data_IF_426214816405
#
_entry.id   IF_426214816405
#
_cell.length_a   1.000
_cell.length_b   1.000
_cell.length_c   1.000
_cell.angle_alpha   90.00
_cell.angle_beta   90.00
_cell.angle_gamma   90.00
#
_symmetry.space_group_name_H-M   'P 1'
#
loop_
_entity.id
_entity.type
_entity.pdbx_description
1 polymer ?
#
# COMPACT_ATOMS: atom_id res chain seq x y z
N UNK A 1 4.71 4.26 1.33
CA UNK A 1 5.08 2.92 1.36
C UNK A 1 3.83 2.33 0.47
N UNK A 2 4.45 1.09 -0.08
CA UNK A 2 3.75 0.04 -1.25
C UNK A 2 3.73 -1.38 -0.62
N UNK A 3 2.75 -2.07 -1.19
CA UNK A 3 3.25 -3.62 -0.54
C UNK A 3 2.57 -4.43 -2.47
N UNK A 4 3.43 -5.17 -2.82
CA UNK A 4 2.93 -6.48 -3.80
C UNK A 4 2.71 -7.87 -3.26
N UNK A 5 1.49 -8.11 -3.49
CA UNK A 5 0.64 -9.44 -2.90
C UNK A 5 -0.05 -10.06 -4.16
N UNK A 6 -0.42 -11.35 -4.21
CA UNK A 6 -1.03 -12.46 -4.94
C UNK A 6 -2.65 -12.12 -5.49
N UNK A 7 -2.95 -10.74 -5.56
CA UNK A 7 -4.22 -10.10 -6.36
C UNK A 7 -5.27 -10.05 -5.44
N UNK A 8 -6.73 -10.73 -5.85
CA UNK A 8 -7.76 -10.74 -4.71
C UNK A 8 -8.08 -12.41 -5.32
N UNK A 9 -8.65 -13.39 -4.80
CA UNK A 9 -9.55 -14.33 -4.65
C UNK A 9 -10.55 -14.34 -4.66
N UNK A 10 -11.19 -13.94 -3.75
CA UNK A 10 -12.50 -13.44 -3.20
C UNK A 10 -13.34 -11.72 -3.74
N UNK A 11 -14.23 -12.15 -4.91
CA UNK A 11 -14.54 -10.47 -5.06
C UNK A 11 -15.97 -10.58 -5.16
N UNK A 12 -16.90 -9.91 -4.85
CA UNK A 12 -18.36 -9.41 -5.53
C UNK A 12 -18.17 -10.23 -6.91
N UNK A 13 -19.33 -11.28 -7.48
CA UNK A 13 -18.80 -12.01 -8.76
C UNK A 13 -20.95 -12.12 -9.14
N UNK A 14 -20.97 -11.42 -10.01
CA UNK A 14 -22.58 -11.60 -10.96
C UNK A 14 -21.85 -12.61 -11.68
N UNK A 15 -21.17 -13.18 -12.54
CA UNK A 15 -20.37 -13.64 -13.32
C UNK A 15 -20.20 -12.50 -14.87
N UNK A 16 -20.50 -11.36 -14.60
CA UNK A 16 -20.56 -10.17 -15.28
C UNK A 16 -19.23 -9.75 -14.69
N UNK A 17 -18.32 -8.91 -16.08
CA UNK A 17 -17.33 -8.19 -15.41
C UNK A 17 -17.96 -6.62 -15.29
N UNK A 18 -18.98 -5.88 -16.21
CA UNK A 18 -19.30 -5.00 -16.10
C UNK A 18 -20.37 -4.61 -14.67
N UNK A 19 -21.02 -5.72 -14.35
CA UNK A 19 -22.02 -5.51 -13.73
C UNK A 19 -20.95 -5.98 -12.10
N UNK A 20 -20.12 -6.55 -12.09
CA UNK A 20 -19.07 -7.23 -10.97
C UNK A 20 -18.60 -5.36 -10.66
N UNK A 21 -17.91 -4.52 -11.80
CA UNK A 21 -17.04 -3.27 -11.44
C UNK A 21 -18.62 -2.69 -11.11
N UNK A 22 -19.47 -2.34 -11.26
CA UNK A 22 -20.52 -1.63 -10.91
C UNK A 22 -21.15 -1.97 -9.30
N UNK A 23 -21.02 -3.30 -8.40
CA UNK A 23 -21.78 -3.82 -7.98
C UNK A 23 -20.19 -3.35 -6.98
N UNK A 24 -18.80 -3.60 -6.75
CA UNK A 24 -18.02 -3.14 -6.17
C UNK A 24 -17.67 -1.54 -6.30
N UNK A 25 -18.70 -1.13 -7.04
CA UNK A 25 -18.18 0.52 -6.77
C UNK A 25 -20.06 1.27 -5.58
N UNK A 26 -20.70 0.19 -5.71
CA UNK A 26 -21.60 0.28 -4.69
C UNK A 26 -21.76 -0.37 -3.49
N UNK A 27 -20.46 -1.21 -2.99
CA UNK A 27 -20.54 -1.78 -2.12
C UNK A 27 -20.59 -0.49 -0.34
N UNK A 28 -20.66 -1.02 0.47
CA UNK A 28 -20.12 -0.03 1.81
C UNK A 28 -19.37 -0.64 2.32
N UNK A 29 -18.76 0.35 3.13
CA UNK A 29 -17.24 0.33 3.68
C UNK A 29 -17.05 -0.79 4.32
N UNK A 30 -17.95 -1.57 4.90
CA UNK A 30 -18.28 -2.85 5.79
C UNK A 30 -18.27 -4.24 4.61
N UNK A 31 -18.75 -3.94 3.28
CA UNK A 31 -18.35 -5.10 2.79
C UNK A 31 -17.08 -5.16 1.90
N UNK A 32 -16.37 -3.79 1.90
CA UNK A 32 -15.31 -3.94 1.74
C UNK A 32 -14.43 -4.34 2.06
N UNK A 33 -14.36 -4.24 3.27
CA UNK A 33 -13.63 -4.68 4.23
C UNK A 33 -13.56 -5.80 4.88
N UNK A 34 -14.75 -6.71 4.34
CA UNK A 34 -15.23 -7.65 4.82
C UNK A 34 -14.08 -8.80 3.48
N UNK A 35 -14.59 -8.00 2.04
CA UNK A 35 -13.42 -8.72 0.93
C UNK A 35 -11.95 -8.57 1.06
N UNK A 36 -11.25 -7.10 1.76
CA UNK A 36 -10.27 -7.48 2.12
C UNK A 36 -9.80 -8.26 2.91
N UNK A 37 -10.25 -8.04 3.95
CA UNK A 37 -10.29 -9.45 5.53
C UNK A 37 -10.54 -10.62 4.96
N UNK A 38 -11.50 -11.26 3.87
CA UNK A 38 -11.05 -12.88 3.41
C UNK A 38 -9.43 -12.66 2.41
N UNK A 39 -9.75 -12.17 1.29
CA UNK A 39 -8.33 -12.11 0.83
C UNK A 39 -7.38 -11.93 1.66
N UNK A 40 -7.04 -11.16 2.48
CA UNK A 40 -5.50 -10.57 3.10
C UNK A 40 -5.29 -11.79 4.13
N UNK A 41 -6.16 -12.71 4.61
CA UNK A 41 -6.36 -13.66 5.60
C UNK A 41 -6.11 -15.12 4.50
N UNK A 42 -6.23 -15.19 3.49
CA UNK A 42 -5.82 -16.86 3.30
C UNK A 42 -4.56 -16.25 1.51
N UNK A 43 -4.23 -14.60 1.61
CA UNK A 43 -3.37 -14.41 0.90
C UNK A 43 -1.98 -14.51 1.45
N UNK A 44 -0.85 -14.28 0.79
CA UNK A 44 0.01 -13.91 1.60
C UNK A 44 1.16 -12.60 0.49
N UNK A 45 1.84 -12.08 1.53
CA UNK A 45 2.77 -11.20 0.81
C UNK A 45 4.09 -11.53 0.52
N UNK A 46 3.67 -11.05 -0.38
CA UNK A 46 5.37 -10.75 -1.36
C UNK A 46 6.17 -9.77 -1.22
N UNK A 47 6.15 -8.41 -1.24
CA UNK A 47 7.18 -7.33 -1.20
C UNK A 47 6.26 -6.11 -0.37
N UNK A 48 7.47 -5.86 0.32
CA UNK A 48 6.95 -4.70 0.87
C UNK A 48 7.95 -3.06 0.94
N UNK A 49 7.64 -2.62 0.29
CA UNK A 49 8.48 -1.10 -0.69
C UNK A 49 8.37 -0.09 0.90
N UNK A 50 9.47 0.57 1.49
CA UNK A 50 9.86 1.85 2.45
C UNK A 50 10.89 2.24 1.66
N UNK A 51 10.29 3.90 1.24
CA UNK A 51 10.91 4.94 1.15
C UNK A 51 10.75 5.58 2.29
N UNK A 52 12.28 6.20 2.97
CA UNK A 52 12.41 6.76 4.02
C UNK A 52 12.44 8.16 3.30
N UNK A 53 12.31 9.55 4.06
CA UNK A 53 12.42 10.96 3.66
C UNK A 53 12.51 12.07 4.84
N UNK A 54 13.28 12.97 4.70
CA UNK A 54 13.21 14.20 5.65
C UNK A 54 11.55 14.83 5.52
N UNK A 55 11.30 15.83 5.91
CA UNK A 55 10.11 16.51 5.56
C UNK A 55 10.18 17.59 4.09
N UNK A 56 11.48 17.78 3.55
CA UNK A 56 11.58 18.05 2.75
C UNK A 56 11.51 17.42 1.44
N UNK A 57 11.34 15.68 1.46
CA UNK A 57 11.49 14.87 0.48
C UNK A 57 12.70 14.32 0.02
N UNK A 58 14.14 14.75 1.32
CA UNK A 58 15.41 14.05 1.10
C UNK A 58 15.64 12.35 1.13
N UNK A 59 16.08 11.96 0.71
CA UNK A 59 16.49 10.55 0.69
C UNK A 59 17.62 10.61 1.96
N UNK A 60 17.39 9.69 2.67
CA UNK A 60 18.89 9.09 3.30
C UNK A 60 20.13 8.58 2.21
N UNK A 61 21.09 9.21 2.82
CA UNK A 61 22.42 9.23 1.80
C UNK A 61 23.51 8.32 2.68
N UNK A 62 23.27 8.61 4.14
CA UNK A 62 23.96 7.91 5.29
C UNK A 62 25.62 8.70 4.96
N UNK A 63 25.62 9.40 4.19
CA UNK A 63 27.00 10.39 4.27
C UNK A 63 27.60 10.14 2.67
N UNK A 64 27.46 8.91 2.11
CA UNK A 64 27.48 8.89 1.02
C UNK A 64 27.21 9.91 -0.46
N UNK A 65 27.17 9.24 -2.01
CA UNK A 65 26.82 10.20 -2.89
C UNK A 65 25.70 9.24 -3.25
N UNK A 66 24.89 8.69 -2.54
CA UNK A 66 24.19 7.60 -3.27
C UNK A 66 22.72 7.28 -2.13
N UNK A 67 21.81 7.98 -2.73
CA UNK A 67 20.14 7.54 -1.34
C UNK A 67 19.98 6.57 -1.39
N UNK A 68 18.94 5.71 -0.27
CA UNK A 68 18.62 4.41 -0.33
C UNK A 68 17.20 4.71 -0.19
N UNK A 69 16.29 3.59 -0.63
CA UNK A 69 15.15 3.06 -0.37
C UNK A 69 15.08 2.06 -0.37
N UNK A 70 14.41 1.09 0.50
CA UNK A 70 14.08 -0.50 0.76
C UNK A 70 12.89 -1.30 0.25
N UNK A 71 13.31 -2.73 -0.30
CA UNK A 71 12.05 -3.38 -0.91
C UNK A 71 12.41 -4.75 0.14
N UNK A 72 11.20 -5.14 0.77
CA UNK A 72 11.71 -6.14 1.20
C UNK A 72 11.20 -7.49 0.76
N UNK A 73 11.40 -8.73 0.37
CA UNK A 73 11.14 -9.83 -0.50
C UNK A 73 10.62 -10.95 0.52
N UNK A 74 9.49 -11.21 0.56
CA UNK A 74 9.52 -12.42 1.51
C UNK A 74 9.40 -13.81 0.82
N UNK A 75 9.79 -14.54 1.85
CA UNK A 75 9.71 -16.04 1.55
C UNK A 75 8.63 -16.99 1.69
N UNK A 76 7.62 -16.69 2.83
CA UNK A 76 6.65 -17.11 3.00
C UNK A 76 5.34 -17.11 1.85
N UNK A 77 5.51 -16.61 0.55
CA UNK A 77 4.29 -17.05 -0.46
C UNK A 77 5.23 -18.14 -1.20
N UNK A 78 4.58 -19.31 -1.50
CA UNK A 78 4.68 -20.49 -2.33
C UNK A 78 3.59 -20.66 -3.49
N UNK A 79 4.23 -20.25 -4.61
CA UNK A 79 3.70 -20.49 -5.95
C UNK A 79 2.90 -22.10 -6.38
N UNK A 80 3.33 -22.77 -5.38
CA UNK A 80 3.11 -24.37 -5.97
C UNK A 80 2.57 -24.65 -4.65
N UNK A 81 1.54 -23.72 -3.70
CA UNK A 81 1.07 -24.52 -2.87
C UNK A 81 -0.18 -23.40 -2.30
N UNK A 82 0.25 -22.39 -2.40
CA UNK A 82 -0.72 -20.57 -2.04
C UNK A 82 -1.66 -20.69 -3.06
N UNK A 83 -2.82 -19.95 -2.35
CA UNK A 83 -3.43 -19.67 -3.53
C UNK A 83 -3.22 -18.15 -4.01
N UNK A 84 -3.55 -17.67 -5.13
CA UNK A 84 -3.32 -16.54 -6.24
C UNK A 84 -3.67 -16.00 -7.17
N UNK A 85 -4.45 -15.05 -7.54
CA UNK A 85 -4.77 -14.61 -9.08
C UNK A 85 -3.59 -14.58 -9.77
N UNK A 86 -4.10 -15.13 -11.23
CA UNK A 86 -2.79 -15.75 -12.29
C UNK A 86 -2.39 -14.61 -13.28
N UNK A 87 -3.41 -13.72 -13.09
CA UNK A 87 -3.28 -12.02 -14.40
C UNK A 87 -2.06 -11.12 -12.72
N UNK A 88 -2.73 -11.38 -12.02
CA UNK A 88 -1.97 -10.65 -10.49
C UNK A 88 -0.18 -11.67 -10.48
N UNK A 89 -0.06 -13.02 -10.90
CA UNK A 89 1.47 -13.25 -10.38
C UNK A 89 1.94 -13.30 -12.00
N UNK A 90 1.36 -13.08 -12.77
CA UNK A 90 1.83 -13.08 -14.49
C UNK A 90 2.25 -11.81 -14.91
N UNK A 91 1.77 -10.53 -14.19
CA UNK A 91 2.12 -9.36 -13.79
C UNK A 91 3.15 -9.17 -13.44
N UNK A 92 3.91 -9.19 -11.69
CA UNK A 92 4.78 -9.65 -11.46
C UNK A 92 5.86 -10.03 -11.82
N UNK A 93 6.05 -11.73 -12.26
CA UNK A 93 6.86 -12.23 -12.91
C UNK A 93 6.99 -11.49 -14.21
N UNK A 94 6.37 -10.59 -14.80
CA UNK A 94 6.70 -9.78 -16.03
C UNK A 94 7.51 -8.69 -15.38
N UNK A 95 7.09 -7.90 -14.20
CA UNK A 95 7.77 -7.08 -13.62
C UNK A 95 9.34 -7.17 -13.06
N UNK A 96 9.60 -8.65 -12.98
CA UNK A 96 11.08 -9.18 -12.67
C UNK A 96 10.70 -10.12 -10.79
N UNK A 97 9.82 -10.27 -10.70
CA UNK A 97 9.64 -10.35 -9.03
C UNK A 97 9.73 -12.27 -9.54
N UNK A 98 11.15 -12.64 -8.94
CA UNK A 98 11.48 -14.23 -8.34
C UNK A 98 11.56 -14.50 -7.60
N UNK A 99 10.08 -15.48 -7.92
CA UNK A 99 9.50 -16.06 -6.83
C UNK A 99 10.31 -17.07 -5.93
N UNK A 100 10.95 -17.88 -7.09
CA UNK A 100 11.86 -18.88 -6.77
C UNK A 100 12.66 -18.16 -5.92
N UNK A 101 13.57 -17.04 -6.07
CA UNK A 101 14.88 -16.59 -5.26
C UNK A 101 14.00 -16.24 -3.76
N UNK A 102 12.77 -15.72 -3.73
CA UNK A 102 12.12 -15.10 -2.67
C UNK A 102 12.12 -16.59 -1.74
N UNK A 103 11.52 -17.47 -2.05
CA UNK A 103 11.38 -19.22 -1.77
C UNK A 103 12.83 -19.37 -0.62
N UNK A 104 13.94 -19.27 -1.61
CA UNK A 104 15.01 -19.60 -1.20
C UNK A 104 15.90 -18.75 -0.56
N UNK A 105 15.58 -17.36 -0.42
CA UNK A 105 16.70 -16.27 0.57
C UNK A 105 15.67 -15.29 0.99
N UNK A 106 14.11 -15.28 0.60
CA UNK A 106 13.71 -14.37 1.18
C UNK A 106 13.26 -14.29 2.36
N UNK A 107 13.28 -12.94 3.03
CA UNK A 107 12.80 -12.93 4.61
C UNK A 107 11.56 -13.09 4.91
N UNK A 108 11.63 -13.92 6.57
CA UNK A 108 10.37 -14.10 7.33
C UNK A 108 9.49 -13.38 7.65
N UNK A 109 7.98 -13.02 7.36
CA UNK A 109 7.70 -12.03 7.50
C UNK A 109 7.63 -11.57 9.20
N UNK A 110 8.14 -12.66 10.21
CA UNK A 110 7.88 -12.47 11.40
C UNK A 110 8.99 -11.83 11.81
N UNK A 111 10.16 -12.50 11.10
CA UNK A 111 11.50 -11.35 11.67
C UNK A 111 11.24 -9.86 11.10
N UNK A 112 10.82 -9.47 9.80
CA UNK A 112 10.38 -8.20 10.09
C UNK A 112 9.80 -7.75 10.49
N UNK A 113 8.50 -8.60 10.72
CA UNK A 113 7.59 -7.76 11.80
C UNK A 113 7.99 -7.41 13.46
N UNK A 114 8.91 -7.80 13.83
CA UNK A 114 10.14 -7.93 15.21
C UNK A 114 10.79 -6.83 14.81
N UNK A 115 11.30 -7.24 13.89
CA UNK A 115 12.49 -5.83 13.82
C UNK A 115 11.35 -4.63 13.20
N UNK A 116 10.21 -4.50 12.80
CA UNK A 116 9.95 -3.18 12.28
C UNK A 116 9.27 -2.56 13.31
N UNK A 117 9.28 -3.37 14.38
CA UNK A 117 8.58 -3.06 15.99
C UNK A 117 9.15 -2.63 16.77
N UNK A 118 10.54 -2.91 16.41
CA UNK A 118 11.80 -2.23 17.24
C UNK A 118 12.52 -1.05 16.29
N UNK A 119 11.96 -0.49 15.31
CA UNK A 119 13.02 0.11 14.28
C UNK A 119 12.13 1.61 14.84
N UNK A 120 11.10 1.84 15.63
CA UNK A 120 10.15 2.98 15.92
C UNK A 120 9.70 3.78 14.89
N UNK A 121 9.55 3.16 13.49
CA UNK A 121 8.37 3.43 12.40
C UNK A 121 7.17 2.95 12.90
N UNK A 122 6.79 2.16 13.71
CA UNK A 122 5.76 1.95 14.03
C UNK A 122 5.37 1.74 15.30
N UNK A 123 4.12 2.36 15.90
CA UNK A 123 3.80 2.67 17.52
C UNK A 123 4.55 3.85 17.64
N UNK A 124 4.58 4.75 16.85
CA UNK A 124 5.17 5.94 16.93
C UNK A 124 4.48 7.43 16.87
N UNK A 125 3.47 7.27 17.53
CA UNK A 125 2.33 8.24 16.68
C UNK A 125 2.67 10.11 16.19
N UNK A 126 3.93 10.00 16.80
CA UNK A 126 4.06 11.53 16.94
C UNK A 126 5.24 12.18 16.47
N UNK A 127 5.91 10.80 15.92
CA UNK A 127 7.36 11.44 14.94
C UNK A 127 7.26 11.12 13.68
N UNK A 128 6.55 10.02 13.35
CA UNK A 128 6.40 9.13 11.66
C UNK A 128 4.64 9.59 11.57
N UNK A 129 5.20 10.23 9.82
CA UNK A 129 4.30 10.29 8.51
C UNK A 129 4.24 9.80 7.85
N UNK A 130 2.80 8.88 7.85
CA UNK A 130 3.20 7.56 6.43
C UNK A 130 2.02 8.22 5.33
N UNK A 131 2.84 7.39 4.06
CA UNK A 131 2.73 8.52 2.85
C UNK A 131 2.26 6.98 2.26
N UNK A 132 0.71 7.06 1.76
CA UNK A 132 0.80 5.99 0.72
C UNK A 132 -0.28 6.37 -0.46
N UNK A 133 -0.40 4.96 -1.56
CA UNK A 133 -1.72 5.81 -2.49
C UNK A 133 -2.25 4.23 -2.41
N UNK A 134 -3.54 4.35 -1.96
CA UNK A 134 -4.81 3.47 -2.11
C UNK A 134 -4.53 2.23 -1.25
N UNK A 135 -4.60 2.48 0.14
CA UNK A 135 -3.68 1.68 0.75
C UNK A 135 -4.56 0.83 2.02
N UNK A 136 -5.47 0.48 1.87
CA UNK A 136 -6.52 -0.26 2.27
C UNK A 136 -5.89 -1.85 2.23
N UNK A 137 -5.09 -2.31 1.54
CA UNK A 137 -5.04 -3.51 1.39
C UNK A 137 -3.20 -3.73 1.82
N UNK A 138 -2.32 -2.32 1.59
CA UNK A 138 -1.67 -2.48 1.68
C UNK A 138 -0.92 -2.41 3.17
N UNK A 139 -1.84 -1.55 4.29
CA UNK A 139 -2.18 -1.59 5.76
C UNK A 139 -2.63 -2.83 6.26
N UNK A 140 -3.50 -3.62 5.89
CA UNK A 140 -3.86 -4.81 5.69
C UNK A 140 -3.38 -5.83 6.01
N UNK A 141 -2.35 -5.93 5.56
CA UNK A 141 -1.09 -7.09 4.99
C UNK A 141 -0.08 -6.52 6.04
N UNK A 142 0.18 -5.17 6.64
CA UNK A 142 1.10 -5.27 8.01
C UNK A 142 0.42 -5.19 8.60
N UNK A 143 -0.60 -4.69 8.51
CA UNK A 143 -1.45 -5.35 10.55
C UNK A 143 -1.35 -7.13 10.46
N UNK A 144 -1.80 -7.96 9.33
CA UNK A 144 -1.73 -9.30 9.42
C UNK A 144 -0.08 -9.83 10.06
N UNK A 145 0.99 -8.75 9.28
CA UNK A 145 2.19 -9.28 9.51
C UNK A 145 3.01 -9.15 11.26
N UNK A 146 2.55 -7.71 11.50
CA UNK A 146 3.08 -7.08 12.47
C UNK A 146 1.60 -7.83 13.69
N UNK A 147 0.87 -8.48 13.79
CA UNK A 147 0.13 -8.82 14.82
C UNK A 147 0.06 -10.59 14.72
N UNK A 148 1.02 -11.17 13.62
CA UNK A 148 0.88 -12.41 13.52
C UNK A 148 -0.69 -13.34 13.84
N UNK A 149 -1.64 -12.65 13.44
CA UNK A 149 -3.11 -12.91 13.57
C UNK A 149 -4.06 -12.58 12.10
N UNK A 150 -5.16 -13.48 12.16
CA UNK A 150 -6.26 -13.04 11.19
C UNK A 150 -7.16 -11.64 11.78
N UNK A 151 -7.27 -10.95 10.27
CA UNK A 151 -7.55 -9.56 10.62
C UNK A 151 -8.77 -9.56 11.64
N UNK A 152 -9.49 -8.49 12.36
CA UNK A 152 -10.63 -8.29 13.21
C UNK A 152 -11.47 -8.49 12.53
N UNK A 153 -12.75 -9.12 12.84
CA UNK A 153 -14.17 -9.53 11.93
C UNK A 153 -15.00 -7.92 12.33
N UNK A 154 -13.96 -6.72 12.41
CA UNK A 154 -15.44 -5.69 12.63
C UNK A 154 -14.21 -4.61 12.39
N UNK A 155 -14.68 -4.04 10.89
CA UNK A 155 -13.95 -2.78 10.50
C UNK A 155 -13.13 -1.80 11.64
N UNK A 156 -14.53 -1.46 12.61
CA UNK A 156 -13.62 -0.41 13.83
C UNK A 156 -12.58 -1.22 14.38
N UNK A 157 -12.50 -2.35 14.74
CA UNK A 157 -11.66 -3.02 15.39
C UNK A 157 -10.50 -2.77 14.63
N UNK A 158 -10.36 -3.12 13.63
CA UNK A 158 -9.07 -2.87 12.08
C UNK A 158 -8.73 -1.51 12.33
N UNK A 159 -9.74 -0.54 12.21
CA UNK A 159 -9.15 0.90 11.94
C UNK A 159 -8.06 1.23 13.88
N UNK A 160 -8.86 0.78 14.63
CA UNK A 160 -8.38 0.84 16.31
C UNK A 160 -6.37 0.19 15.71
N UNK A 161 -6.23 -0.91 15.03
CA UNK A 161 -4.90 -1.49 14.87
C UNK A 161 -4.23 -0.62 14.19
N UNK A 162 -4.93 -0.14 13.12
CA UNK A 162 -4.26 0.72 12.10
C UNK A 162 -3.80 2.06 12.96
N UNK A 163 -4.90 3.05 13.30
CA UNK A 163 -4.42 4.01 14.05
C UNK A 163 -3.13 3.93 15.42
N UNK A 164 -3.16 2.14 15.84
CA UNK A 164 -2.66 1.83 16.79
C UNK A 164 -0.77 1.98 16.63
N UNK A 165 -0.70 1.23 15.52
CA UNK A 165 0.46 1.08 14.89
C UNK A 165 0.71 2.34 13.75
N UNK A 166 0.10 3.00 13.27
CA UNK A 166 0.64 3.96 12.00
C UNK A 166 0.38 5.09 12.87
N UNK A 167 -0.09 5.77 14.01
CA UNK A 167 -0.76 6.79 14.67
C UNK A 167 -1.95 7.76 13.31
N UNK A 168 -1.59 8.91 13.91
CA UNK A 168 -2.54 9.61 13.23
C UNK A 168 -2.18 10.49 11.94
N UNK A 169 -1.15 10.13 11.50
CA UNK A 169 -0.36 11.28 10.33
C UNK A 169 0.12 10.03 9.34
N UNK A 170 -1.39 9.76 8.35
CA UNK A 170 -1.34 9.01 7.47
C UNK A 170 -2.18 9.38 5.89
N UNK A 171 -1.05 9.85 5.10
CA UNK A 171 -1.88 10.61 3.82
C UNK A 171 -1.84 9.56 2.98
N UNK A 172 -3.06 9.38 2.45
CA UNK A 172 -3.28 8.77 1.14
C UNK A 172 -3.76 9.46 -0.12
N UNK A 173 -2.77 9.41 -1.19
CA UNK A 173 -2.52 10.18 -2.12
C UNK A 173 -4.10 9.80 -2.83
N UNK A 174 -4.47 8.49 -2.85
CA UNK A 174 -5.93 8.46 -3.93
C UNK A 174 -6.94 8.99 -3.31
N UNK A 175 -6.82 9.13 -2.21
CA UNK A 175 -8.08 9.91 -1.49
C UNK A 175 -7.85 11.85 -1.34
N UNK A 176 -6.33 11.79 -1.30
CA UNK A 176 -6.08 13.56 -1.18
C UNK A 176 -6.45 14.01 -2.46
N UNK A 177 -6.61 13.10 -3.92
CA UNK A 177 -7.21 13.63 -5.03
C UNK A 177 -8.23 13.84 -5.40
N UNK A 178 -9.34 13.52 -4.66
CA UNK A 178 -10.35 14.04 -4.14
C UNK A 178 -10.55 15.66 -4.12
N UNK A 179 -9.70 16.26 -3.89
CA UNK A 179 -9.82 17.88 -3.54
C UNK A 179 -9.07 17.93 -4.48
N UNK A 180 -8.50 17.70 -5.52
CA UNK A 180 -7.38 18.23 -6.75
C UNK A 180 -8.26 17.88 -7.58
N UNK A 181 -8.65 19.14 -8.65
CA UNK A 181 -9.33 19.24 -9.82
C UNK A 181 -8.06 18.65 -10.64
N UNK A 182 -8.18 18.01 -11.57
CA UNK A 182 -7.58 16.74 -12.84
C UNK A 182 -7.12 15.79 -12.50
N UNK A 183 -6.79 15.43 -11.41
CA UNK A 183 -5.95 14.57 -11.01
C UNK A 183 -6.91 12.80 -10.94
N UNK A 184 -6.31 11.64 -11.40
CA UNK A 184 -7.52 10.75 -11.18
C UNK A 184 -6.23 9.48 -11.96
N UNK A 185 -7.33 7.98 -11.95
CA UNK A 185 -6.51 7.33 -12.34
C UNK A 185 -5.22 6.51 -11.23
N UNK A 186 -4.18 5.35 -11.38
CA UNK A 186 -3.26 5.14 -10.52
C UNK A 186 -2.41 5.87 -10.62
N UNK A 187 -1.31 5.30 -9.79
CA UNK A 187 -0.65 5.82 -9.26
C UNK A 187 0.13 6.67 -10.47
N UNK A 188 0.83 5.72 -11.18
CA UNK A 188 1.77 6.26 -12.56
C UNK A 188 1.36 7.29 -13.56
N UNK A 189 -0.43 7.29 -13.68
CA UNK A 189 -0.80 8.12 -14.34
C UNK A 189 -1.35 10.16 -13.58
N UNK A 190 -1.08 9.58 -12.27
CA UNK A 190 -1.24 10.81 -11.29
C UNK A 190 0.07 11.40 -11.42
N UNK A 191 1.28 10.31 -11.11
CA UNK A 191 2.85 11.04 -11.28
C UNK A 191 3.03 11.79 -12.20
N UNK A 192 2.50 11.29 -13.81
CA UNK A 192 2.83 11.59 -14.96
C UNK A 192 1.78 12.82 -15.02
N UNK A 193 0.66 12.91 -14.83
CA UNK A 193 0.12 14.57 -14.48
C UNK A 193 0.83 15.36 -13.65
N UNK A 194 1.44 15.00 -12.54
CA UNK A 194 2.27 15.61 -12.06
C UNK A 194 3.59 16.29 -12.68
N UNK A 195 4.12 15.93 -13.44
CA UNK A 195 5.26 15.62 -14.21
C UNK A 195 6.53 15.18 -13.46
N UNK A 196 6.20 14.17 -12.41
CA UNK A 196 6.97 13.12 -11.66
C UNK A 196 7.38 12.05 -12.42
N UNK A 197 8.58 11.90 -12.45
CA UNK A 197 8.91 10.29 -13.21
C UNK A 197 9.58 9.58 -12.55
N UNK A 198 9.29 8.05 -13.41
CA UNK A 198 9.96 7.45 -12.29
C UNK A 198 11.48 6.78 -12.28
N UNK A 199 12.37 7.55 -11.17
CA UNK A 199 13.53 7.91 -11.25
C UNK A 199 14.57 5.96 -11.36
N UNK A 200 13.79 5.07 -10.23
CA UNK A 200 14.82 3.89 -10.00
C UNK A 200 13.96 2.89 -10.48
N UNK A 201 14.39 1.72 -10.59
CA UNK A 201 12.84 0.34 -10.48
C UNK A 201 12.12 0.12 -11.82
N UNK A 202 10.93 -0.75 -11.54
CA UNK A 202 9.85 -0.78 -12.54
C UNK A 202 8.65 -0.60 -11.46
N UNK A 203 7.60 -0.45 -12.29
CA UNK A 203 6.01 -0.34 -11.60
C UNK A 203 5.64 -1.86 -11.61
N UNK A 204 5.18 -1.82 -10.33
CA UNK A 204 4.82 -2.91 -9.53
C UNK A 204 6.16 -4.44 -9.02
N UNK A 205 7.09 -3.01 -8.81
CA UNK A 205 8.38 -3.25 -7.86
C UNK A 205 7.83 -2.24 -6.50
N UNK A 206 7.82 -3.03 -5.13
CA UNK A 206 7.07 -2.19 -3.83
C UNK A 206 7.91 -1.43 -3.71
N UNK A 207 9.21 -1.52 -3.54
CA UNK A 207 10.39 -0.47 -3.71
C UNK A 207 10.15 0.97 -4.49
N UNK A 208 10.21 0.76 -6.13
CA UNK A 208 9.81 1.50 -7.14
C UNK A 208 8.80 2.33 -6.46
N UNK A 209 7.39 1.65 -6.47
CA UNK A 209 6.05 2.40 -5.94
C UNK A 209 6.16 3.38 -4.76
N UNK A 210 6.91 2.66 -3.76
CA UNK A 210 7.13 3.53 -2.43
C UNK A 210 7.48 4.92 -2.91
N UNK A 211 8.67 4.96 -3.84
CA UNK A 211 9.04 6.15 -3.97
C UNK A 211 8.65 7.02 -4.56
N UNK A 212 7.93 6.80 -5.86
CA UNK A 212 7.12 7.58 -6.60
C UNK A 212 5.71 7.89 -5.96
N UNK A 213 5.82 6.67 -5.00
CA UNK A 213 4.19 7.54 -4.28
C UNK A 213 5.16 8.86 -3.57
N UNK A 214 5.72 8.84 -2.95
CA UNK A 214 6.73 10.05 -2.01
C UNK A 214 6.75 10.97 -3.27
N UNK A 215 7.51 10.48 -4.00
CA UNK A 215 7.88 11.92 -4.77
C UNK A 215 6.23 12.43 -5.77
N UNK A 216 5.68 11.93 -5.93
CA UNK A 216 4.38 12.02 -6.08
C UNK A 216 3.42 12.68 -4.81
N UNK A 217 3.40 12.68 -3.96
CA UNK A 217 3.02 13.10 -2.76
C UNK A 217 3.30 14.59 -2.54
N UNK A 218 4.94 14.75 -2.78
CA UNK A 218 5.82 15.94 -2.35
C UNK A 218 4.87 16.95 -3.37
N UNK A 219 5.25 16.99 -4.63
CA UNK A 219 4.83 17.49 -6.01
C UNK A 219 3.37 17.64 -5.43
N UNK A 220 2.30 16.70 -5.05
CA UNK A 220 1.13 17.15 -5.41
C UNK A 220 0.95 18.25 -4.13
N UNK A 221 1.57 17.94 -2.84
CA UNK A 221 1.13 18.47 -1.61
C UNK A 221 1.78 20.11 -1.65
N UNK A 222 3.00 20.47 -2.98
CA UNK A 222 3.39 21.30 -2.92
C UNK A 222 2.24 22.52 -4.02
N UNK A 223 1.79 21.32 -4.93
CA UNK A 223 0.79 22.23 -5.71
C UNK A 223 -0.56 22.70 -5.64
N UNK A 224 -0.70 21.73 -4.84
CA UNK A 224 -2.83 22.02 -4.28
C UNK A 224 -3.06 22.46 -2.53
N UNK A 225 -1.28 22.13 -1.80
CA UNK A 225 -1.94 22.04 -0.38
C UNK A 225 -1.16 23.51 -0.02
N UNK A 226 -0.29 24.10 -0.78
CA UNK A 226 0.65 24.97 -0.18
C UNK A 226 -0.26 26.20 0.98
N UNK A 227 0.15 26.00 1.99
CA UNK A 227 -0.72 27.09 2.87
C UNK A 227 -1.87 26.76 3.41
N UNK A 228 -1.98 25.49 3.70
CA UNK A 228 -3.74 24.78 4.70
C UNK A 228 -2.74 23.90 5.18
N UNK A 229 -3.21 24.29 6.51
CA UNK A 229 -3.00 23.07 7.28
C UNK A 229 -4.19 22.13 7.60
N UNK A 230 -3.27 21.13 6.50
CA UNK A 230 -4.29 19.87 6.54
C UNK A 230 -4.09 18.75 7.89
N UNK A 231 -3.83 18.98 8.87
CA UNK A 231 -3.01 18.39 9.76
C UNK A 231 -4.21 17.56 10.69
N UNK A 232 -5.73 17.95 9.97
CA UNK A 232 -6.50 17.44 10.79
C UNK A 232 -7.65 16.39 10.32
N UNK A 233 -7.57 15.77 9.22
CA UNK A 233 -8.82 15.06 8.69
C UNK A 233 -8.75 13.53 7.65
N UNK A 234 -7.37 13.08 7.68
CA UNK A 234 -6.67 12.41 6.56
C UNK A 234 -6.57 10.18 7.27
N UNK A 235 -6.75 10.05 8.49
CA UNK A 235 -6.79 8.86 8.63
C UNK A 235 -7.83 7.98 8.64
N UNK A 236 -8.97 8.29 9.18
CA UNK A 236 -10.37 7.79 8.98
C UNK A 236 -11.25 7.99 7.93
N UNK A 237 -10.63 8.90 6.90
CA UNK A 237 -11.08 9.05 5.65
C UNK A 237 -10.12 8.12 4.87
N UNK A 238 -8.92 7.70 4.76
CA UNK A 238 -8.36 7.60 3.76
C UNK A 238 -7.93 5.97 3.56
N UNK A 239 -8.21 5.93 4.95
CA UNK A 239 -8.35 3.93 4.91
C UNK A 239 -9.84 3.52 4.94
N UNK A 240 -10.52 4.23 5.13
CA UNK A 240 -12.41 4.05 4.77
C UNK A 240 -12.49 4.47 3.27
N UNK A 241 -11.49 5.27 2.67
CA UNK A 241 -11.32 5.80 1.28
C UNK A 241 -10.61 4.13 0.51
N UNK A 242 -9.83 4.02 0.78
CA UNK A 242 -9.05 3.22 0.38
C UNK A 242 -9.85 1.73 0.99
N UNK A 243 -11.00 1.29 1.82
CA UNK A 243 -11.71 0.30 1.49
C UNK A 243 -12.87 0.63 0.44
N UNK A 244 -13.11 2.35 0.13
CA UNK A 244 -14.46 2.79 -0.87
C UNK A 244 -14.26 2.79 -1.80
N UNK A 245 -12.86 3.01 -2.38
CA UNK A 245 -12.57 3.13 -3.53
C UNK A 245 -12.52 2.44 -5.10
N UNK A 246 -13.91 1.69 -5.41
CA UNK A 246 -14.26 1.94 -6.83
C UNK A 246 -13.27 1.56 -7.71
N UNK A 247 -12.19 1.19 -7.70
CA UNK A 247 -11.51 0.51 -9.02
C UNK A 247 -10.28 -0.23 -8.39
N UNK A 248 -10.96 -1.56 -8.43
CA UNK A 248 -9.95 -2.91 -8.41
C UNK A 248 -9.29 -3.40 -9.52
N UNK A 249 -8.94 -2.02 -10.54
CA UNK A 249 -8.25 -2.50 -11.62
C UNK A 249 -6.56 -2.05 -10.16
N UNK A 250 -5.81 -2.90 -10.36
CA UNK A 250 -4.54 -2.93 -9.65
C UNK A 250 -3.84 -1.84 -10.26
N UNK A 251 -2.79 -1.25 -9.34
CA UNK A 251 -1.92 -0.09 -9.45
C UNK A 251 -1.83 0.48 -10.55
#
# INVERSE_FOLDING_TARGET
MDTEFPGVVYCPTTGNPIADKTLIRHLSPFDHYFYLKENVNVLKLIQVGLTLSDAHGNLPDFGTDTCYIWEFNFRDFDITKDYYEVDSINLLKKQGINFKKNQEIGIDSADFAYLLLRSGLVCNNSLVTWITFHSGYDFAYLIKVLTGRLLPDHLSAFMGLVQGFFGSRVYDIKHMMKFCNCLYGGLERVAKTLEVDREVGKCHQAGSDSLLTLKTFMKMYSKFFSGENIHQRLLITAVYSGCLDHNLNLK
#
